data_IF_530549781070
#
_entry.id   IF_530549781070
#
_cell.length_a   1.000
_cell.length_b   1.000
_cell.length_c   1.000
_cell.angle_alpha   90.00
_cell.angle_beta   90.00
_cell.angle_gamma   90.00
#
_symmetry.space_group_name_H-M   'P 1'
#
loop_
_entity.id
_entity.type
_entity.pdbx_description
1 polymer ?
#
# COMPACT_ATOMS: atom_id res chain seq x y z
N UNK A 1 -14.97 2.02 -6.74
CA UNK A 1 -13.99 2.12 -9.33
C UNK A 1 -14.01 0.39 -8.59
N UNK A 2 -14.60 -0.05 -10.15
CA UNK A 2 -14.64 -1.15 -10.27
C UNK A 2 -12.43 -1.69 -9.96
N UNK A 3 -12.98 -2.65 -9.73
CA UNK A 3 -11.13 -3.60 -9.54
C UNK A 3 -10.48 -3.59 -10.59
N UNK A 4 -10.91 -3.67 -11.55
CA UNK A 4 -10.70 -4.25 -13.10
C UNK A 4 -10.56 -3.35 -13.72
N UNK A 5 -10.61 -1.85 -12.99
CA UNK A 5 -10.76 -0.46 -14.05
C UNK A 5 -9.32 -0.17 -14.98
N UNK A 6 -8.84 0.22 -15.56
CA UNK A 6 -7.62 0.81 -16.05
C UNK A 6 -6.85 1.35 -14.94
N UNK A 7 -7.73 2.40 -14.26
CA UNK A 7 -7.23 3.63 -13.26
C UNK A 7 -7.00 2.78 -12.15
N UNK A 8 -7.65 1.78 -11.57
CA UNK A 8 -7.40 1.41 -10.58
C UNK A 8 -6.30 -0.08 -10.35
N UNK A 9 -6.24 -0.66 -11.72
CA UNK A 9 -5.26 -1.63 -11.76
C UNK A 9 -3.86 -0.61 -11.90
N UNK A 10 -3.56 0.29 -12.46
CA UNK A 10 -2.33 1.66 -12.23
C UNK A 10 -2.56 2.14 -10.77
N UNK A 11 -3.22 2.02 -10.26
CA UNK A 11 -3.25 2.66 -8.87
C UNK A 11 -2.76 1.60 -7.75
N UNK A 12 -3.42 0.31 -7.80
CA UNK A 12 -2.53 -0.65 -7.25
C UNK A 12 -1.19 -1.07 -7.39
N UNK A 13 -0.81 -1.33 -8.70
CA UNK A 13 0.77 -1.51 -9.80
C UNK A 13 1.68 -0.65 -8.46
N UNK A 14 1.61 1.09 -9.00
CA UNK A 14 1.63 1.86 -8.07
C UNK A 14 2.37 1.63 -6.44
N UNK A 15 0.78 1.63 -6.07
CA UNK A 15 1.48 1.09 -4.45
C UNK A 15 1.90 0.20 -3.95
N UNK A 16 1.80 -1.25 -5.05
CA UNK A 16 2.45 -2.19 -4.72
C UNK A 16 3.95 -2.11 -4.89
N UNK A 17 4.58 -1.40 -6.31
CA UNK A 17 5.61 -1.23 -6.17
C UNK A 17 5.72 -0.43 -4.77
N UNK A 18 5.46 0.67 -4.69
CA UNK A 18 5.99 1.93 -3.48
C UNK A 18 6.05 0.37 -2.10
N UNK A 19 5.18 -0.13 -1.65
CA UNK A 19 5.19 -0.50 -0.88
C UNK A 19 5.82 -1.90 -0.69
N UNK A 20 6.52 -2.57 -1.59
CA UNK A 20 7.58 -3.66 -1.98
C UNK A 20 9.07 -3.27 -1.75
N UNK A 21 9.27 -1.70 -2.56
CA UNK A 21 10.23 -1.41 -2.77
C UNK A 21 11.23 -0.12 -1.89
N UNK A 22 10.04 0.29 -1.04
CA UNK A 22 10.48 1.50 0.05
C UNK A 22 9.53 1.07 0.94
N UNK A 23 8.47 0.45 1.64
CA UNK A 23 8.04 0.41 2.70
C UNK A 23 8.61 -0.37 3.69
N UNK A 24 8.69 -2.02 2.64
CA UNK A 24 9.11 -3.39 2.99
C UNK A 24 10.74 -3.12 3.28
N UNK A 25 11.72 -2.29 2.75
CA UNK A 25 13.53 -2.36 3.42
C UNK A 25 13.26 -1.05 4.01
N UNK A 26 12.48 -0.26 4.32
CA UNK A 26 12.69 0.63 5.42
C UNK A 26 12.49 0.42 6.76
N UNK A 27 10.67 -0.73 6.32
CA UNK A 27 10.53 -1.32 7.88
C UNK A 27 12.07 -2.48 8.25
N UNK A 28 12.27 -3.14 7.56
CA UNK A 28 13.28 -3.90 7.98
C UNK A 28 15.04 -3.67 8.17
N UNK A 29 15.04 -2.35 7.36
CA UNK A 29 16.13 -1.56 7.86
C UNK A 29 15.75 -1.13 9.88
N UNK A 30 14.49 -0.64 10.04
CA UNK A 30 14.23 -0.58 11.55
C UNK A 30 14.33 -1.39 12.29
N UNK A 31 14.12 -3.11 11.87
CA UNK A 31 13.86 -3.64 12.39
C UNK A 31 14.76 -5.37 12.47
N UNK A 32 15.03 -5.59 13.53
CA UNK A 32 16.35 -6.83 13.56
C UNK A 32 15.88 -8.29 14.21
N UNK A 33 15.11 -8.54 13.56
CA UNK A 33 13.95 -9.70 14.09
C UNK A 33 14.29 -11.43 13.00
N UNK A 34 13.50 -12.05 13.72
CA UNK A 34 13.85 -13.28 12.52
C UNK A 34 12.56 -12.79 11.87
N UNK A 35 13.39 -13.39 10.85
CA UNK A 35 12.56 -13.42 9.12
C UNK A 35 10.90 -13.56 9.13
N UNK A 36 10.43 -14.40 9.66
CA UNK A 36 9.16 -14.91 10.13
C UNK A 36 8.28 -13.46 10.42
N UNK A 37 8.96 -13.09 11.88
CA UNK A 37 8.30 -11.79 12.58
C UNK A 37 8.65 -10.49 11.68
N UNK A 38 9.78 -10.10 11.23
CA UNK A 38 9.68 -9.32 10.21
C UNK A 38 8.33 -9.35 8.90
N UNK A 39 7.95 -10.23 8.15
CA UNK A 39 7.08 -10.31 7.58
C UNK A 39 5.66 -10.37 7.95
N UNK A 40 5.69 -10.43 9.13
CA UNK A 40 4.32 -10.49 10.15
C UNK A 40 4.05 -9.08 10.84
N UNK A 41 5.10 -8.10 10.95
CA UNK A 41 4.98 -6.21 11.24
C UNK A 41 5.21 -6.51 10.16
N UNK A 42 5.73 -6.15 9.35
CA UNK A 42 5.43 -5.45 7.35
C UNK A 42 4.37 -6.03 6.86
N UNK A 43 4.09 -7.06 6.92
CA UNK A 43 2.33 -7.26 6.29
C UNK A 43 1.38 -6.68 7.17
N UNK A 44 1.55 -6.23 8.58
CA UNK A 44 0.63 -5.48 9.84
C UNK A 44 0.81 -4.01 9.60
N UNK A 45 2.03 -3.49 8.66
CA UNK A 45 1.75 -2.16 8.15
C UNK A 45 1.26 -2.17 6.99
N UNK A 46 1.44 -2.49 6.19
CA UNK A 46 1.12 -2.32 4.56
C UNK A 46 -0.30 -2.79 4.61
N UNK A 47 -0.80 -3.67 4.41
CA UNK A 47 -2.29 -3.81 4.63
C UNK A 47 -3.05 -2.44 5.13
N UNK A 48 -2.80 -2.08 6.36
CA UNK A 48 -3.48 -0.98 6.52
C UNK A 48 -3.58 0.49 5.85
N UNK A 49 -1.99 0.72 5.27
CA UNK A 49 -1.51 1.45 3.91
C UNK A 49 -2.10 1.80 3.04
N UNK A 50 -2.91 0.24 2.46
CA UNK A 50 -3.59 0.11 1.48
C UNK A 50 -4.89 0.55 1.70
N UNK A 51 -5.28 0.35 2.10
CA UNK A 51 -6.90 0.22 3.10
C UNK A 51 -6.83 1.98 3.28
N UNK A 52 -6.13 2.84 4.17
CA UNK A 52 -5.82 4.73 3.92
C UNK A 52 -5.63 4.99 2.33
N UNK A 53 -4.65 4.66 1.66
CA UNK A 53 -4.27 5.26 0.11
C UNK A 53 -5.59 4.66 -0.50
N UNK A 54 -6.32 3.48 -0.41
CA UNK A 54 -7.62 3.64 -1.39
C UNK A 54 -8.61 4.35 -1.00
N UNK A 55 -8.81 4.58 0.69
CA UNK A 55 -10.30 5.56 0.95
C UNK A 55 -9.53 7.05 0.42
N UNK A 56 -8.46 7.52 0.63
CA UNK A 56 -7.72 8.89 0.56
C UNK A 56 -7.91 8.99 -1.29
N UNK A 57 -7.55 7.93 -2.48
CA UNK A 57 -7.78 7.83 -3.37
C UNK A 57 -9.64 8.13 -4.02
N UNK A 58 -10.05 7.64 -2.75
CA UNK A 58 -11.80 7.67 -3.73
C UNK A 58 -12.22 9.24 -3.12
N UNK A 59 -11.82 9.61 -1.98
CA UNK A 59 -12.16 10.47 -1.51
C UNK A 59 -11.95 12.19 -2.46
N UNK A 60 -10.47 12.27 -2.77
CA UNK A 60 -10.05 12.75 -3.92
C UNK A 60 -9.98 12.70 -5.62
N UNK A 61 -10.96 11.58 -5.69
CA UNK A 61 -12.00 11.42 -6.63
C UNK A 61 -13.21 11.79 -6.75
N UNK A 62 -13.65 11.72 -5.65
CA UNK A 62 -15.31 12.37 -5.55
C UNK A 62 -15.07 13.94 -5.14
N UNK A 63 -14.38 14.13 -4.64
CA UNK A 63 -13.91 15.81 -4.60
C UNK A 63 -13.73 16.91 -5.58
N UNK A 64 -12.79 16.27 -6.27
CA UNK A 64 -12.23 17.08 -7.74
C UNK A 64 -12.23 16.38 -9.11
N UNK A 65 -12.88 15.59 -9.10
CA UNK A 65 -13.28 14.95 -10.63
C UNK A 65 -15.18 14.27 -10.77
N UNK A 66 -15.93 14.80 -9.52
CA UNK A 66 -17.43 14.53 -9.92
C UNK A 66 -18.00 15.63 -10.37
#
# INVERSE_FOLDING_TARGET
MKLLSKESIIFYSILGAFAGFVVAPFIRSLIDYSFTIEILITTAVILPLYYFAKKFFLILKTKYFA
#
